data_IF_475200500673
#
_entry.id   IF_475200500673
#
_cell.length_a   1.000
_cell.length_b   1.000
_cell.length_c   1.000
_cell.angle_alpha   90.00
_cell.angle_beta   90.00
_cell.angle_gamma   90.00
#
_symmetry.space_group_name_H-M   'P 1'
#
loop_
_entity.id
_entity.type
_entity.pdbx_description
1 polymer ?
#
# COMPACT_ATOMS: atom_id res chain seq x y z
N UNK A 1 -21.72 5.19 1.58
CA UNK A 1 -20.59 3.76 1.48
C UNK A 1 -19.59 4.13 1.95
N UNK A 2 -18.54 3.70 2.52
CA UNK A 2 -17.56 4.25 2.91
C UNK A 2 -16.78 2.76 2.30
N UNK A 3 -15.58 3.02 1.54
CA UNK A 3 -14.71 1.71 1.40
C UNK A 3 -13.03 2.00 2.34
N UNK A 4 -12.74 0.90 2.40
CA UNK A 4 -11.39 1.10 2.69
C UNK A 4 -10.50 1.33 1.37
N UNK A 5 -8.93 1.89 0.99
CA UNK A 5 -8.63 2.06 -0.14
C UNK A 5 -7.08 2.04 0.71
N UNK A 6 -6.49 0.87 -0.20
CA UNK A 6 -5.20 0.76 0.09
C UNK A 6 -4.10 1.95 -0.25
N UNK A 7 -3.89 2.90 -0.07
CA UNK A 7 -2.94 4.08 -0.48
C UNK A 7 -1.41 3.68 -0.70
N UNK A 8 -0.48 3.75 -1.39
CA UNK A 8 0.75 3.32 -1.60
C UNK A 8 1.41 4.75 -1.85
N UNK A 9 2.41 5.39 -0.45
CA UNK A 9 3.27 6.10 -0.40
C UNK A 9 4.98 5.49 -0.59
N UNK A 10 5.76 6.02 -1.81
CA UNK A 10 6.53 5.56 -2.27
C UNK A 10 8.03 6.53 -2.30
N UNK A 11 8.66 6.15 -1.25
CA UNK A 11 10.17 6.57 -0.99
C UNK A 11 11.32 6.19 -1.77
N UNK A 12 12.18 7.71 -2.23
CA UNK A 12 13.40 6.98 -2.84
C UNK A 12 14.43 7.35 -2.45
N UNK A 13 15.36 6.75 -1.85
CA UNK A 13 16.98 7.10 -0.87
C UNK A 13 17.87 6.47 -1.37
N UNK A 14 18.95 8.07 -1.36
CA UNK A 14 20.24 7.43 -1.73
C UNK A 14 20.66 6.14 -0.70
N UNK A 15 21.98 5.36 -1.05
CA UNK A 15 22.23 4.41 -0.41
C UNK A 15 22.93 5.24 0.69
N UNK A 16 23.65 6.43 0.74
CA UNK A 16 24.46 7.44 2.22
C UNK A 16 23.08 8.49 2.74
N UNK A 17 22.12 7.58 2.85
CA UNK A 17 20.92 8.65 3.10
C UNK A 17 21.00 7.97 5.01
N UNK A 18 20.23 8.57 6.04
CA UNK A 18 20.58 8.24 7.31
C UNK A 18 19.00 8.35 7.73
N UNK A 19 18.66 7.43 8.30
CA UNK A 19 17.07 7.62 8.43
C UNK A 19 17.29 7.91 9.76
N UNK A 20 16.41 9.17 10.15
CA UNK A 20 16.53 9.61 11.65
C UNK A 20 15.10 9.18 12.44
N UNK A 21 13.80 9.12 11.51
CA UNK A 21 12.31 8.62 12.48
C UNK A 21 11.92 7.98 11.02
N UNK A 22 11.46 6.82 11.35
CA UNK A 22 10.28 6.31 10.35
C UNK A 22 8.83 5.59 11.17
N UNK A 23 7.66 5.81 10.85
CA UNK A 23 6.52 5.23 11.39
C UNK A 23 6.47 3.90 11.15
N UNK A 24 5.88 3.33 12.13
CA UNK A 24 5.82 1.68 12.68
C UNK A 24 4.54 1.43 12.02
N UNK A 25 4.92 0.00 11.27
CA UNK A 25 3.32 -0.69 11.06
C UNK A 25 2.51 -0.56 12.20
N UNK A 26 1.38 -1.01 11.45
CA UNK A 26 -0.44 -0.59 12.45
C UNK A 26 -0.44 1.03 13.06
N UNK A 27 0.64 2.00 12.61
CA UNK A 27 0.85 3.33 13.23
C UNK A 27 -0.60 4.10 12.48
N UNK A 28 -1.53 4.93 12.95
CA UNK A 28 -1.94 5.64 12.40
C UNK A 28 -1.70 7.19 12.34
N UNK A 29 -1.88 7.16 10.98
CA UNK A 29 -0.79 8.72 10.46
C UNK A 29 -2.14 9.65 10.06
N UNK A 30 -2.30 11.04 9.97
CA UNK A 30 -2.96 11.77 9.47
C UNK A 30 -2.29 12.62 8.35
N UNK A 31 -2.90 13.06 7.35
CA UNK A 31 -2.44 13.88 5.94
C UNK A 31 -1.73 14.72 7.37
N UNK A 32 -0.41 14.77 6.33
CA UNK A 32 0.85 15.81 6.38
C UNK A 32 1.70 15.52 7.45
N UNK A 33 1.48 14.62 8.47
CA UNK A 33 2.22 13.53 9.07
C UNK A 33 3.43 13.04 9.09
N UNK A 34 4.84 12.87 9.60
CA UNK A 34 5.70 12.51 8.37
C UNK A 34 6.11 10.87 8.35
N UNK A 35 5.91 10.59 7.51
CA UNK A 35 5.94 9.39 7.17
C UNK A 35 7.19 8.44 7.46
N UNK A 36 8.72 9.59 7.09
CA UNK A 36 9.91 9.27 7.51
C UNK A 36 10.16 10.23 7.24
N UNK A 37 11.49 10.60 8.06
CA UNK A 37 12.79 11.81 8.18
C UNK A 37 14.00 11.21 8.17
N UNK A 38 14.55 11.87 7.36
CA UNK A 38 15.83 11.35 7.19
C UNK A 38 17.16 12.49 6.70
N UNK A 39 17.93 12.37 7.15
CA UNK A 39 19.08 13.55 6.61
C UNK A 39 20.04 12.78 5.45
N UNK A 40 20.40 13.39 4.52
CA UNK A 40 21.49 13.34 3.50
C UNK A 40 23.06 13.93 4.19
N UNK A 41 23.67 12.51 4.14
CA UNK A 41 25.15 12.71 4.57
C UNK A 41 25.86 13.19 2.84
N UNK A 42 26.52 14.62 3.91
CA UNK A 42 27.61 14.73 2.46
C UNK A 42 28.37 14.64 2.68
N UNK A 43 28.98 13.67 1.95
CA UNK A 43 30.46 12.99 1.75
C UNK A 43 31.71 13.78 1.15
N UNK A 44 31.32 15.17 1.00
CA UNK A 44 32.43 15.62 0.61
C UNK A 44 33.01 16.52 2.10
N UNK A 45 34.12 16.02 2.00
CA UNK A 45 35.24 16.08 3.28
C UNK A 45 35.90 17.82 3.14
N UNK A 46 35.87 18.68 1.91
CA UNK A 46 35.70 19.77 2.05
C UNK A 46 34.67 20.52 2.65
N UNK A 47 33.05 20.35 2.31
CA UNK A 47 32.65 20.94 2.21
C UNK A 47 31.84 21.02 4.05
N UNK A 48 32.34 19.96 4.56
CA UNK A 48 32.98 19.24 6.09
C UNK A 48 33.61 20.08 6.54
N UNK A 49 34.47 20.49 5.96
CA UNK A 49 35.95 21.80 6.47
C UNK A 49 35.29 23.27 6.52
N UNK A 50 34.60 23.37 5.69
CA UNK A 50 34.11 25.16 5.19
C UNK A 50 33.21 24.69 6.32
N UNK A 51 32.09 24.06 6.76
CA UNK A 51 31.11 23.89 8.24
C UNK A 51 31.83 24.21 9.26
N UNK A 52 33.04 23.48 9.36
CA UNK A 52 33.60 23.34 10.87
C UNK A 52 34.56 24.67 10.94
N UNK A 53 34.79 25.60 9.71
CA UNK A 53 35.50 26.63 9.95
C UNK A 53 33.75 27.99 9.94
N UNK A 54 32.59 27.92 10.12
CA UNK A 54 32.06 28.66 9.82
C UNK A 54 30.69 29.05 11.19
N UNK A 55 31.66 28.53 12.16
CA UNK A 55 30.91 28.15 13.41
C UNK A 55 29.37 27.14 13.85
N UNK A 56 29.24 27.22 15.23
CA UNK A 56 28.16 26.15 15.58
C UNK A 56 26.90 26.64 14.85
N UNK A 57 26.62 27.75 14.93
CA UNK A 57 25.45 28.54 14.64
C UNK A 57 24.67 28.23 13.19
N UNK A 58 25.97 27.94 12.19
CA UNK A 58 25.78 27.99 11.09
C UNK A 58 25.80 25.82 10.79
N UNK A 59 26.33 25.72 11.81
CA UNK A 59 26.71 23.98 11.41
C UNK A 59 25.17 23.55 12.01
N UNK A 60 24.44 24.11 12.81
CA UNK A 60 22.61 23.70 13.18
C UNK A 60 22.21 23.73 11.92
N UNK A 61 21.84 25.62 11.45
CA UNK A 61 21.22 25.40 10.45
C UNK A 61 21.40 24.32 9.10
N UNK A 62 22.74 24.21 8.99
CA UNK A 62 22.85 23.34 7.51
C UNK A 62 22.54 22.06 8.04
N UNK A 63 22.66 21.21 9.52
CA UNK A 63 21.92 19.84 9.30
C UNK A 63 20.55 20.39 9.61
N UNK A 64 19.65 21.47 10.32
CA UNK A 64 18.35 21.73 10.15
C UNK A 64 17.73 21.32 8.47
N UNK A 65 18.44 22.45 7.42
CA UNK A 65 18.61 22.17 6.16
C UNK A 65 18.85 20.81 5.37
N UNK A 66 19.65 19.91 6.18
CA UNK A 66 19.97 18.64 5.73
C UNK A 66 18.69 17.56 5.92
N UNK A 67 17.90 18.19 7.01
CA UNK A 67 16.74 17.10 6.95
C UNK A 67 15.79 16.95 6.22
N UNK A 68 15.38 16.12 5.76
CA UNK A 68 13.87 16.37 4.69
C UNK A 68 12.83 15.27 5.57
N UNK A 69 11.78 15.64 5.02
CA UNK A 69 10.96 14.64 5.57
C UNK A 69 9.69 14.17 4.79
N UNK A 70 9.60 13.12 4.38
CA UNK A 70 7.87 12.88 3.28
C UNK A 70 6.79 12.47 4.58
N UNK A 71 5.91 13.28 3.90
CA UNK A 71 5.02 13.54 4.76
C UNK A 71 3.82 12.83 4.03
N UNK A 72 2.65 11.98 4.69
CA UNK A 72 1.41 11.14 4.77
C UNK A 72 0.51 12.19 3.90
N UNK A 73 0.50 11.97 2.16
CA UNK A 73 -0.77 12.09 1.45
C UNK A 73 -2.32 11.59 2.27
N UNK A 74 -2.31 10.60 3.05
CA UNK A 74 -3.88 10.54 3.58
C UNK A 74 -3.90 9.87 4.45
N UNK A 75 -4.57 9.81 5.10
CA UNK A 75 -4.83 9.86 6.65
C UNK A 75 -5.13 8.00 7.11
N UNK A 76 -4.98 7.36 7.70
CA UNK A 76 -5.17 5.74 7.96
C UNK A 76 -4.03 5.45 8.59
N UNK A 77 -4.34 4.02 8.86
CA UNK A 77 -2.98 3.17 9.11
C UNK A 77 -2.27 2.34 8.30
N UNK A 78 -1.15 2.22 8.49
CA UNK A 78 -0.29 2.09 8.12
C UNK A 78 -0.37 0.22 8.22
N UNK A 79 -0.92 -0.17 6.89
CA UNK A 79 -1.35 -2.07 7.33
C UNK A 79 0.22 -2.79 6.93
N UNK A 80 1.17 -1.97 6.16
CA UNK A 80 2.36 -2.96 5.79
C UNK A 80 3.62 -1.78 5.04
N UNK A 81 4.94 -1.63 5.17
CA UNK A 81 5.86 -0.86 4.88
C UNK A 81 7.08 -2.56 4.06
N UNK A 82 7.06 -2.03 2.87
CA UNK A 82 8.07 -2.83 1.80
C UNK A 82 9.30 -2.09 1.75
N UNK A 83 10.05 -3.06 1.60
CA UNK A 83 12.04 -2.37 1.44
C UNK A 83 12.17 -3.10 -0.15
N UNK A 84 12.99 -2.44 -0.68
CA UNK A 84 13.24 -2.89 -2.09
C UNK A 84 14.75 -2.04 -2.26
N UNK A 85 15.75 -2.77 -1.85
CA UNK A 85 17.14 -1.91 -2.92
C UNK A 85 17.83 -2.71 -3.60
N UNK A 86 18.31 -2.17 -4.55
CA UNK A 86 19.58 -2.58 -5.59
C UNK A 86 20.96 -2.25 -5.85
N UNK A 87 21.33 -2.06 -4.59
CA UNK A 87 22.49 -1.94 -4.10
C UNK A 87 23.17 -2.39 -2.99
N UNK A 88 24.43 -2.89 -3.36
CA UNK A 88 25.18 -4.16 -2.22
C UNK A 88 24.91 -3.02 -0.94
N UNK A 89 24.14 -3.98 -0.09
CA UNK A 89 24.41 -3.69 1.51
C UNK A 89 25.10 -3.01 2.27
N UNK A 90 26.62 -3.28 2.06
CA UNK A 90 27.50 -2.83 2.57
C UNK A 90 27.99 -1.48 2.16
N UNK A 91 27.56 -1.18 1.07
CA UNK A 91 27.56 0.72 0.75
C UNK A 91 26.20 1.51 1.05
N UNK A 92 24.87 0.82 2.07
CA UNK A 92 24.31 1.87 2.67
C UNK A 92 24.59 1.94 3.54
N UNK A 93 23.80 3.69 4.28
CA UNK A 93 23.90 3.94 5.55
C UNK A 93 23.59 2.56 6.69
N UNK A 94 24.62 2.94 7.96
CA UNK A 94 23.69 1.86 8.91
C UNK A 94 22.31 1.97 9.44
N UNK A 95 21.80 3.05 9.25
CA UNK A 95 20.38 2.84 9.51
C UNK A 95 19.32 2.16 8.43
N UNK A 96 19.74 2.22 7.39
CA UNK A 96 19.64 1.32 5.78
C UNK A 96 19.50 0.10 6.27
N UNK A 97 20.80 -0.16 6.70
CA UNK A 97 21.02 -1.39 7.14
C UNK A 97 20.29 -2.08 7.74
N UNK A 98 20.01 -1.58 8.78
CA UNK A 98 19.20 -1.96 10.04
C UNK A 98 17.77 -2.10 9.58
N UNK A 99 17.34 -1.26 8.37
CA UNK A 99 15.97 -1.27 8.41
C UNK A 99 15.88 -2.95 7.35
N UNK A 100 16.72 -2.71 6.28
CA UNK A 100 16.81 -4.06 5.48
C UNK A 100 16.93 -5.18 6.31
N UNK A 101 17.98 -5.21 7.54
CA UNK A 101 17.76 -6.50 8.21
C UNK A 101 16.52 -7.00 9.20
N UNK A 102 15.82 -5.85 9.69
CA UNK A 102 14.29 -5.76 9.89
C UNK A 102 13.63 -6.42 9.10
N UNK A 103 14.07 -6.06 7.76
CA UNK A 103 12.67 -6.77 6.71
C UNK A 103 12.67 -7.90 6.39
N UNK A 104 14.36 -7.82 6.34
CA UNK A 104 14.72 -9.48 5.83
C UNK A 104 13.97 -10.98 6.94
N UNK A 105 14.27 -10.68 8.23
CA UNK A 105 13.99 -11.09 9.27
C UNK A 105 12.24 -11.43 9.36
N UNK A 106 11.27 -10.11 9.28
CA UNK A 106 10.33 -10.53 8.33
C UNK A 106 9.34 -11.34 7.86
N UNK A 107 10.01 -10.98 6.27
CA UNK A 107 10.01 -12.37 5.69
C UNK A 107 10.44 -14.03 5.83
N UNK A 108 11.53 -13.98 6.20
CA UNK A 108 11.77 -15.26 6.49
C UNK A 108 11.31 -15.74 7.25
N UNK A 109 10.20 -14.97 8.47
CA UNK A 109 9.48 -15.79 9.30
C UNK A 109 8.11 -15.66 8.53
N UNK A 110 7.69 -15.44 7.67
CA UNK A 110 6.39 -15.61 6.88
C UNK A 110 7.16 -17.12 5.89
N UNK A 111 8.14 -16.75 5.34
CA UNK A 111 8.54 -17.78 4.51
C UNK A 111 8.42 -18.96 5.48
N UNK A 112 8.49 -19.36 6.60
CA UNK A 112 9.17 -20.39 7.50
C UNK A 112 7.42 -20.69 7.54
N UNK A 113 6.65 -20.32 7.74
CA UNK A 113 5.50 -20.07 7.88
C UNK A 113 4.44 -20.61 6.43
N UNK A 114 4.93 -20.45 5.31
CA UNK A 114 4.46 -20.79 4.57
C UNK A 114 5.05 -22.19 4.16
N UNK A 115 6.13 -22.68 4.08
CA UNK A 115 6.78 -23.89 3.93
C UNK A 115 6.51 -24.83 4.66
N UNK A 116 5.71 -24.68 5.95
CA UNK A 116 4.82 -25.84 6.52
C UNK A 116 3.21 -25.68 6.20
N UNK A 117 2.57 -24.94 5.10
CA UNK A 117 1.52 -25.14 4.50
C UNK A 117 1.68 -25.22 3.13
N UNK A 118 0.35 -26.52 3.06
CA UNK A 118 0.67 -27.06 1.89
C UNK A 118 0.20 -26.27 0.39
N UNK A 119 0.34 -24.86 0.75
CA UNK A 119 -0.10 -23.84 -0.32
C UNK A 119 0.27 -23.07 -0.62
N UNK A 120 1.64 -23.77 -1.45
CA UNK A 120 2.93 -22.68 -1.67
C UNK A 120 2.74 -21.31 -2.74
N UNK A 121 1.51 -21.23 -3.31
CA UNK A 121 1.10 -21.09 -4.39
C UNK A 121 0.39 -19.29 -4.51
N UNK A 122 -0.14 -19.13 -3.18
CA UNK A 122 -1.07 -18.21 -2.88
C UNK A 122 -0.77 -17.08 -2.12
N UNK A 123 0.52 -16.69 -1.11
CA UNK A 123 0.39 -16.34 -0.02
C UNK A 123 1.58 -15.38 -0.17
N UNK A 124 2.31 -15.83 -0.92
CA UNK A 124 3.68 -14.14 -1.07
C UNK A 124 3.54 -13.69 -2.13
N UNK A 125 3.29 -12.47 -1.94
CA UNK A 125 3.42 -10.81 -2.78
C UNK A 125 5.18 -11.24 -3.49
N UNK A 126 5.25 -10.74 -4.28
CA UNK A 126 6.31 -10.77 -5.18
C UNK A 126 7.92 -9.79 -4.51
N UNK A 127 7.72 -10.06 -3.56
CA UNK A 127 8.27 -8.66 -1.88
C UNK A 127 10.01 -9.47 -1.90
N UNK A 128 10.02 -10.28 -2.33
CA UNK A 128 11.35 -11.05 -2.24
C UNK A 128 12.38 -11.22 -3.35
N UNK A 129 12.02 -10.04 -4.19
CA UNK A 129 13.16 -9.42 -5.30
C UNK A 129 13.80 -8.43 -4.44
N UNK A 130 15.25 -8.72 -3.63
CA UNK A 130 15.76 -8.44 -3.22
C UNK A 130 16.68 -8.70 -4.01
N UNK A 131 17.52 -7.93 -4.81
CA UNK A 131 18.64 -7.60 -5.51
C UNK A 131 18.44 -7.53 -7.07
N UNK A 132 19.53 -6.96 -7.55
CA UNK A 132 19.64 -6.96 -9.03
C UNK A 132 18.19 -7.18 -10.16
N UNK A 133 17.47 -6.87 -9.84
CA UNK A 133 15.89 -6.50 -10.74
C UNK A 133 15.43 -4.92 -10.87
N UNK A 134 16.08 -3.51 -11.70
CA UNK A 134 14.79 -2.83 -11.51
C UNK A 134 13.43 -3.03 -11.64
N UNK A 135 12.95 -2.19 -10.13
CA UNK A 135 11.62 -2.07 -10.18
C UNK A 135 10.88 -2.02 -11.63
N UNK A 136 10.21 -2.63 -11.80
CA UNK A 136 9.53 -2.07 -13.17
C UNK A 136 8.70 -0.55 -13.20
N UNK A 137 9.45 0.32 -14.33
CA UNK A 137 8.76 1.36 -14.50
C UNK A 137 9.47 2.62 -12.94
N UNK A 138 10.70 1.89 -12.37
CA UNK A 138 11.52 2.70 -11.55
C UNK A 138 13.02 2.78 -11.86
N UNK A 139 13.95 3.57 -11.91
CA UNK A 139 14.69 3.42 -12.53
C UNK A 139 15.55 4.57 -11.14
N UNK A 140 15.73 4.10 -10.57
CA UNK A 140 16.73 4.79 -9.18
C UNK A 140 17.66 3.88 -8.39
N UNK A 141 18.73 3.87 -8.35
CA UNK A 141 19.99 3.33 -7.80
C UNK A 141 19.65 3.66 -6.33
N UNK A 142 19.49 2.88 -5.63
CA UNK A 142 19.13 2.57 -3.83
C UNK A 142 18.15 2.11 -3.32
N UNK A 143 17.64 2.49 -2.57
CA UNK A 143 16.59 2.37 -1.61
C UNK A 143 15.34 3.10 -1.61
N UNK A 144 13.90 1.79 -1.91
CA UNK A 144 12.85 2.22 -2.47
C UNK A 144 12.19 1.66 -1.12
N UNK A 145 11.01 2.33 -0.36
CA UNK A 145 10.20 2.40 0.47
C UNK A 145 9.01 2.76 0.15
N UNK A 146 8.04 1.68 0.41
CA UNK A 146 6.75 1.52 0.09
C UNK A 146 6.04 1.11 1.68
N UNK A 147 5.02 2.61 1.84
CA UNK A 147 4.21 2.74 2.72
C UNK A 147 2.68 2.42 2.70
N UNK A 148 2.16 1.01 2.61
CA UNK A 148 0.51 0.86 2.81
C UNK A 148 -0.33 1.72 3.34
N UNK A 149 -0.91 2.78 3.38
CA UNK A 149 -2.19 2.99 3.91
C UNK A 149 -3.29 3.00 3.76
N UNK A 150 -3.55 1.90 4.72
CA UNK A 150 -5.60 1.89 4.68
C UNK A 150 -6.37 2.67 4.65
N UNK A 151 -6.41 3.94 4.20
CA UNK A 151 -7.26 5.02 3.88
C UNK A 151 -8.70 4.65 3.95
N UNK A 152 -9.76 5.23 4.72
CA UNK A 152 -11.14 5.38 4.34
C UNK A 152 -11.74 6.69 3.46
N UNK A 153 -12.10 6.37 2.12
CA UNK A 153 -12.95 7.14 1.30
C UNK A 153 -13.95 6.59 1.11
N UNK A 154 -14.65 7.84 0.74
CA UNK A 154 -15.94 8.15 0.74
C UNK A 154 -16.51 8.02 -0.66
N UNK A 155 -17.26 7.02 -1.62
CA UNK A 155 -17.40 7.24 -3.04
C UNK A 155 -18.72 8.49 -2.80
N UNK A 156 -18.22 9.11 -4.12
CA UNK A 156 -19.12 10.04 -4.89
C UNK A 156 -19.09 9.94 -6.14
N UNK A 157 -20.22 10.64 -6.46
CA UNK A 157 -20.46 11.14 -7.95
C UNK A 157 -19.37 11.85 -8.63
N UNK A 158 -19.24 11.04 -9.80
CA UNK A 158 -18.06 11.05 -10.50
C UNK A 158 -16.79 10.47 -10.51
N UNK A 159 -16.61 9.40 -9.74
CA UNK A 159 -15.97 8.72 -9.56
C UNK A 159 -15.80 7.70 -9.84
N UNK A 160 -14.27 6.87 -10.62
CA UNK A 160 -14.63 5.97 -11.55
C UNK A 160 -14.23 4.71 -11.13
N UNK A 161 -14.78 3.17 -10.73
CA UNK A 161 -15.13 2.25 -10.35
C UNK A 161 -14.76 1.50 -11.07
N UNK A 162 -14.67 0.04 -11.00
CA UNK A 162 -14.47 -1.32 -11.68
C UNK A 162 -15.40 -2.20 -10.92
N UNK A 163 -16.45 -2.82 -11.66
CA UNK A 163 -16.60 -3.76 -11.27
C UNK A 163 -16.29 -5.45 -11.87
N UNK A 164 -16.32 -6.13 -11.10
CA UNK A 164 -15.65 -7.53 -11.57
C UNK A 164 -14.18 -6.84 -12.58
N UNK A 165 -13.87 -7.77 -13.93
CA UNK A 165 -12.62 -8.10 -14.11
C UNK A 165 -13.23 -6.67 -15.25
N UNK A 166 -13.87 -6.56 -16.10
CA UNK A 166 -14.10 -5.69 -16.89
C UNK A 166 -14.99 -4.13 -17.28
N UNK A 167 -16.18 -4.56 -15.84
CA UNK A 167 -16.73 -3.43 -15.90
C UNK A 167 -16.04 -1.89 -15.41
N UNK A 168 -15.67 -1.10 -16.27
CA UNK A 168 -15.60 0.13 -15.83
C UNK A 168 -16.40 1.37 -16.03
N UNK A 169 -16.51 1.95 -15.05
CA UNK A 169 -18.20 2.74 -14.98
C UNK A 169 -17.76 3.84 -14.32
N UNK A 170 -18.39 5.15 -14.07
CA UNK A 170 -18.96 5.94 -13.40
C UNK A 170 -19.99 6.47 -12.45
N UNK A 171 -19.37 6.57 -11.41
CA UNK A 171 -20.69 6.64 -10.06
C UNK A 171 -21.90 7.67 -10.67
N UNK A 172 -22.29 7.56 -10.91
CA UNK A 172 -23.67 8.50 -11.53
C UNK A 172 -24.34 9.33 -10.12
N UNK A 173 -24.30 8.50 -9.16
CA UNK A 173 -25.46 8.94 -7.65
C UNK A 173 -25.06 8.01 -6.77
N UNK A 174 -24.90 8.31 -5.57
CA UNK A 174 -24.56 7.60 -4.13
C UNK A 174 -25.99 8.30 -3.54
N UNK A 175 -26.81 6.82 -3.25
CA UNK A 175 -28.00 7.12 -2.24
C UNK A 175 -27.80 7.32 -0.76
N UNK A 176 -28.76 8.22 0.03
CA UNK A 176 -28.18 8.62 0.95
C UNK A 176 -28.82 7.33 1.81
N UNK A 177 -28.20 7.22 3.31
CA UNK A 177 -28.31 5.96 3.99
C UNK A 177 -30.12 5.79 4.25
N UNK A 178 -30.41 4.29 4.10
CA UNK A 178 -32.04 4.32 3.85
C UNK A 178 -32.25 4.64 3.02
N UNK A 179 -32.35 4.62 2.08
CA UNK A 179 -32.87 4.81 0.51
C UNK A 179 -32.69 3.76 -0.35
N UNK A 180 -31.17 2.64 0.04
CA UNK A 180 -30.61 2.17 -0.25
C UNK A 180 -31.60 0.92 -0.52
N UNK A 181 -32.14 -0.07 -2.03
CA UNK A 181 -32.46 -0.88 -2.20
C UNK A 181 -32.01 -2.20 -1.12
N UNK A 182 -33.16 -3.26 -0.96
CA UNK A 182 -32.89 -4.15 0.07
C UNK A 182 -33.53 -5.52 -0.61
N UNK A 183 -32.97 -6.72 -0.21
CA UNK A 183 -33.70 -7.74 -0.95
C UNK A 183 -34.20 -8.64 0.45
N UNK A 184 -35.32 -8.84 -0.18
CA UNK A 184 -36.33 -9.50 0.75
C UNK A 184 -35.80 -11.13 1.23
N UNK A 185 -35.39 -11.77 0.18
CA UNK A 185 -34.56 -12.82 0.39
C UNK A 185 -33.65 -12.58 1.48
N UNK A 186 -32.71 -11.55 1.67
CA UNK A 186 -31.36 -11.56 2.53
C UNK A 186 -31.31 -9.96 3.00
N UNK A 187 -32.16 -9.83 4.02
CA UNK A 187 -32.26 -8.79 4.76
C UNK A 187 -30.70 -8.30 5.07
N UNK A 188 -30.01 -9.18 5.95
CA UNK A 188 -28.63 -8.76 6.03
C UNK A 188 -27.53 -8.42 5.24
N UNK A 189 -27.86 -8.13 4.07
CA UNK A 189 -27.02 -8.14 2.48
C UNK A 189 -27.14 -6.79 2.26
N UNK A 190 -26.50 -6.17 2.24
CA UNK A 190 -26.23 -4.37 1.86
C UNK A 190 -26.38 -4.52 0.15
N UNK A 191 -26.94 -4.27 -0.45
CA UNK A 191 -27.17 -3.80 -1.93
C UNK A 191 -26.04 -3.08 -1.99
N UNK A 192 -24.79 -2.74 -2.43
CA UNK A 192 -23.60 -2.02 -2.73
C UNK A 192 -23.48 -1.22 -4.14
N UNK A 193 -24.04 -1.58 -4.61
CA UNK A 193 -24.32 -1.28 -6.51
C UNK A 193 -25.19 -1.90 -6.93
N UNK A 194 -25.68 -0.24 -7.97
CA UNK A 194 -26.66 -0.70 -9.00
C UNK A 194 -26.15 0.04 -10.21
N UNK A 195 -26.12 -0.93 -11.43
CA UNK A 195 -25.73 -0.49 -12.79
C UNK A 195 -27.00 -1.01 -13.86
N UNK A 196 -27.01 -0.66 -14.96
CA UNK A 196 -27.80 -1.12 -16.25
C UNK A 196 -26.83 -1.95 -16.73
N UNK A 197 -28.21 -3.22 -17.31
CA UNK A 197 -27.86 -4.61 -17.69
C UNK A 197 -27.67 -4.22 -18.86
N UNK A 198 -27.82 -2.83 -19.55
CA UNK A 198 -27.07 -2.38 -21.33
C UNK A 198 -25.65 -1.93 -21.10
N UNK A 199 -25.42 -1.65 -20.14
CA UNK A 199 -23.73 -1.36 -20.20
C UNK A 199 -23.05 -2.66 -20.53
N UNK A 200 -23.38 -4.01 -19.65
CA UNK A 200 -22.55 -4.86 -20.14
C UNK A 200 -22.88 -4.97 -21.76
N UNK A 201 -24.42 -5.23 -21.85
CA UNK A 201 -24.82 -5.70 -23.34
C UNK A 201 -23.59 -5.16 -24.52
N UNK A 202 -23.90 -3.22 -24.48
CA UNK A 202 -22.99 -2.29 -25.20
C UNK A 202 -21.45 -2.46 -25.35
N UNK A 203 -21.13 -3.10 -24.60
CA UNK A 203 -19.33 -3.31 -24.28
C UNK A 203 -19.17 -4.66 -24.58
N UNK A 204 -20.36 -5.74 -24.97
CA UNK A 204 -19.85 -6.98 -25.58
C UNK A 204 -18.91 -7.78 -24.25
N UNK A 205 -19.38 -7.28 -23.10
CA UNK A 205 -18.36 -7.66 -21.98
C UNK A 205 -19.36 -9.13 -21.32
N UNK A 206 -19.57 -10.08 -22.25
CA UNK A 206 -20.76 -11.46 -21.91
C UNK A 206 -20.27 -12.13 -20.84
N UNK A 207 -18.85 -12.47 -20.72
CA UNK A 207 -17.93 -12.95 -19.35
C UNK A 207 -17.93 -12.27 -18.13
N UNK A 208 -18.94 -11.24 -18.22
CA UNK A 208 -19.29 -10.43 -16.41
C UNK A 208 -20.34 -10.95 -16.23
N UNK A 209 -21.52 -12.00 -16.92
CA UNK A 209 -22.80 -12.30 -16.73
C UNK A 209 -22.28 -13.65 -16.10
N UNK A 210 -21.30 -14.51 -16.36
CA UNK A 210 -21.03 -15.81 -16.37
C UNK A 210 -20.11 -15.61 -14.83
N UNK A 211 -19.26 -14.49 -14.77
CA UNK A 211 -18.65 -14.20 -13.43
C UNK A 211 -19.61 -13.97 -12.24
N UNK A 212 -21.34 -13.05 -12.99
CA UNK A 212 -22.37 -12.47 -11.54
C UNK A 212 -22.67 -14.21 -11.46
N UNK A 213 -23.00 -14.92 -12.28
CA UNK A 213 -23.73 -16.35 -11.92
C UNK A 213 -23.03 -16.87 -11.01
N UNK A 214 -21.59 -17.45 -11.71
CA UNK A 214 -20.61 -18.15 -10.36
C UNK A 214 -20.61 -17.76 -9.34
N UNK A 215 -20.14 -16.46 -9.46
CA UNK A 215 -20.42 -15.75 -7.81
C UNK A 215 -21.23 -15.78 -7.07
N UNK A 216 -22.72 -15.91 -7.45
CA UNK A 216 -23.60 -16.14 -7.24
C UNK A 216 -24.04 -17.59 -6.52
N UNK A 217 -23.38 -17.94 -7.27
CA UNK A 217 -23.85 -20.04 -6.76
C UNK A 217 -23.17 -20.15 -6.09
N UNK A 218 -21.66 -19.62 -5.51
CA UNK A 218 -20.49 -19.85 -4.71
C UNK A 218 -20.96 -19.24 -2.98
N UNK A 219 -21.88 -18.02 -3.35
CA UNK A 219 -22.69 -17.65 -2.12
C UNK A 219 -23.71 -18.31 -1.95
N UNK A 220 -24.14 -18.64 -2.44
CA UNK A 220 -25.78 -19.87 -2.67
C UNK A 220 -24.64 -20.91 -1.80
N UNK A 221 -23.78 -21.65 -2.21
CA UNK A 221 -23.21 -22.91 -1.88
C UNK A 221 -22.55 -22.86 -0.78
N UNK A 222 -21.85 -21.81 0.17
CA UNK A 222 -21.26 -21.31 1.71
C UNK A 222 -22.44 -21.24 2.20
N UNK A 223 -23.58 -20.34 2.12
CA UNK A 223 -24.68 -19.76 2.99
C UNK A 223 -25.35 -21.60 3.04
N UNK A 224 -25.29 -22.48 2.20
CA UNK A 224 -25.73 -23.71 2.56
C UNK A 224 -25.16 -24.80 3.20
N UNK A 225 -23.66 -24.64 3.13
CA UNK A 225 -22.34 -24.86 3.98
C UNK A 225 -22.93 -24.63 5.44
N UNK A 226 -23.17 -23.11 5.53
CA UNK A 226 -22.82 -22.45 7.00
C UNK A 226 -24.09 -23.23 7.97
N UNK A 227 -25.44 -23.56 7.09
CA UNK A 227 -26.59 -23.97 7.62
C UNK A 227 -26.51 -25.69 8.02
N UNK A 228 -25.91 -26.07 7.31
CA UNK A 228 -25.18 -27.76 7.48
C UNK A 228 -24.19 -27.40 8.94
N UNK A 229 -23.31 -26.66 8.66
CA UNK A 229 -22.29 -26.45 10.01
C UNK A 229 -22.94 -26.22 11.60
N UNK A 230 -23.64 -25.92 11.09
CA UNK A 230 -24.66 -24.79 12.86
C UNK A 230 -25.72 -26.04 13.04
N UNK A 231 -26.07 -26.87 12.13
CA UNK A 231 -27.10 -27.68 12.54
C UNK A 231 -26.53 -29.07 12.94
#
# INVERSE_FOLDING_TARGET
MSSYITMVSTVKLSPNTNILQMVKKHAHVKTSDSLITFEHTFEDAEANRILDSLGDDFSSFVEEMGKDSIKAKYSGEIIDIKVYYNVPKEICSDSIQKLIDSYAKEINVRKKIVEHTDNKSAIFPRVDRITDEKIKGIDHEGVIIEFYVKHRDRLKTGDKVTYGTAVKTIVSDVLPKGEEPFSERYPDEDVLAIYSPMSIVSRMTTDTYNMLYTNKLIIEMKRKMKEIWES
#
